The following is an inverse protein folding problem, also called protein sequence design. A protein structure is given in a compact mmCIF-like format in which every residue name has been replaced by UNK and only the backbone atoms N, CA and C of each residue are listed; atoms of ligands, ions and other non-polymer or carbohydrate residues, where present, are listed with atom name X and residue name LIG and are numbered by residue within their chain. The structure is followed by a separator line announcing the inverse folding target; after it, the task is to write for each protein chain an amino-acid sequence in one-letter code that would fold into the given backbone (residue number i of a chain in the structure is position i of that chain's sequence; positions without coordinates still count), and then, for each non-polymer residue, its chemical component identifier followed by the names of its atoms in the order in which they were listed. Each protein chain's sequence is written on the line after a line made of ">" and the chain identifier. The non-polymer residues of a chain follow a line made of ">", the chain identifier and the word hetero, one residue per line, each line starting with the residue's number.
data_IF_815718455940
#
_entry.id   IF_815718455940
#
_cell.length_a   1.000
_cell.length_b   1.000
_cell.length_c   1.000
_cell.angle_alpha   90.00
_cell.angle_beta   90.00
_cell.angle_gamma   90.00
#
_symmetry.space_group_name_H-M   'P 1'
#
loop_
_entity.id
_entity.type
_entity.pdbx_description
1 polymer ?
#
# COMPACT_ATOMS: atom_id res chain seq x y z
N UNK A 1 8.87 -23.65 20.35
CA UNK A 1 8.02 -23.11 20.43
C UNK A 1 7.46 -21.69 20.51
N UNK A 2 7.19 -20.84 19.69
CA UNK A 2 7.44 -19.85 19.51
C UNK A 2 6.50 -18.38 20.33
N UNK A 3 6.95 -17.48 20.57
CA UNK A 3 5.66 -16.47 21.09
C UNK A 3 4.50 -16.21 20.58
N UNK A 4 4.42 -16.60 18.88
CA UNK A 4 2.80 -16.25 18.72
C UNK A 4 1.80 -16.95 19.57
N UNK A 5 2.39 -18.38 20.16
CA UNK A 5 1.53 -19.49 20.88
C UNK A 5 0.63 -18.60 22.11
N UNK A 6 1.70 -17.28 22.31
CA UNK A 6 1.48 -16.61 24.02
C UNK A 6 0.16 -15.58 23.57
N UNK A 7 -0.07 -15.02 22.50
CA UNK A 7 -0.61 -13.67 22.20
C UNK A 7 -2.15 -14.14 22.45
N UNK A 8 -2.79 -13.46 23.55
CA UNK A 8 -4.23 -13.78 24.00
C UNK A 8 -5.17 -13.65 22.77
N UNK A 9 -5.99 -14.39 22.43
CA UNK A 9 -7.14 -14.22 20.90
C UNK A 9 -8.37 -13.89 21.82
N UNK A 10 -9.15 -12.71 21.39
CA UNK A 10 -10.62 -12.07 22.03
C UNK A 10 -11.50 -13.34 21.63
N UNK A 11 -12.77 -13.46 22.10
CA UNK A 11 -13.92 -14.62 21.53
C UNK A 11 -13.91 -13.90 20.77
N UNK A 12 -14.44 -14.44 19.27
CA UNK A 12 -14.72 -14.17 17.91
C UNK A 12 -15.92 -14.19 17.37
N UNK A 13 -17.20 -12.82 17.40
CA UNK A 13 -18.45 -13.41 17.09
C UNK A 13 -18.55 -13.90 15.64
N UNK A 14 -19.44 -14.34 15.45
CA UNK A 14 -19.69 -14.53 13.81
C UNK A 14 -19.68 -13.15 13.10
N UNK A 15 -20.30 -12.40 13.26
CA UNK A 15 -20.54 -11.33 12.93
C UNK A 15 -18.93 -10.57 12.59
N UNK A 16 -17.89 -9.87 13.93
CA UNK A 16 -16.89 -9.86 13.38
C UNK A 16 -15.79 -10.80 12.53
N UNK A 17 -15.95 -11.83 13.11
CA UNK A 17 -15.28 -13.10 11.79
C UNK A 17 -15.79 -12.51 10.69
N UNK A 18 -16.73 -12.25 10.42
CA UNK A 18 -17.47 -11.88 8.75
C UNK A 18 -16.89 -10.52 8.05
N UNK A 19 -17.11 -9.48 9.25
CA UNK A 19 -16.53 -8.04 8.89
C UNK A 19 -15.13 -8.13 8.39
N UNK A 20 -14.31 -8.92 9.45
CA UNK A 20 -12.86 -8.86 9.13
C UNK A 20 -12.69 -9.66 7.69
N UNK A 21 -13.06 -10.94 7.83
CA UNK A 21 -13.20 -11.66 6.54
C UNK A 21 -13.18 -10.53 5.36
N UNK A 22 -14.13 -10.21 5.16
CA UNK A 22 -14.68 -8.80 3.91
C UNK A 22 -13.13 -7.69 3.62
N UNK A 23 -12.76 -7.73 5.16
CA UNK A 23 -11.85 -6.52 4.55
C UNK A 23 -10.55 -7.32 4.40
N UNK A 24 -10.31 -8.18 5.10
CA UNK A 24 -8.74 -8.60 4.97
C UNK A 24 -8.82 -9.37 2.87
N UNK A 25 -10.13 -9.90 2.96
CA UNK A 25 -10.40 -10.20 0.98
C UNK A 25 -10.33 -9.04 0.27
N UNK A 26 -10.87 -7.80 0.90
CA UNK A 26 -10.32 -6.76 -0.30
C UNK A 26 -8.87 -6.07 -0.25
N UNK A 27 -8.53 -5.64 1.15
CA UNK A 27 -7.16 -5.43 1.15
C UNK A 27 -6.25 -6.37 0.48
N UNK A 28 -6.46 -8.07 0.10
CA UNK A 28 -5.15 -8.66 -0.52
C UNK A 28 -5.67 -8.17 -1.80
N UNK A 29 -6.99 -8.49 -2.04
CA UNK A 29 -7.16 -8.16 -3.74
C UNK A 29 -6.38 -6.78 -4.27
N UNK A 30 -6.56 -5.42 -3.33
CA UNK A 30 -5.85 -4.51 -3.63
C UNK A 30 -4.37 -4.78 -3.75
N UNK A 31 -4.07 -5.39 -2.85
CA UNK A 31 -2.20 -5.74 -2.91
C UNK A 31 -2.17 -6.76 -3.98
N UNK A 32 -2.55 -7.49 -4.33
CA UNK A 32 -2.62 -8.32 -5.83
C UNK A 32 -2.67 -7.58 -6.63
N UNK A 33 -3.61 -6.67 -6.97
CA UNK A 33 -3.62 -5.96 -7.70
C UNK A 33 -2.94 -5.00 -8.14
N UNK A 34 -1.94 -4.11 -7.19
CA UNK A 34 -0.89 -3.24 -7.31
C UNK A 34 0.57 -4.50 -7.43
N UNK A 35 0.45 -5.47 -7.61
CA UNK A 35 1.28 -6.24 -8.03
C UNK A 35 1.19 -7.28 -9.69
N UNK A 36 0.60 -6.97 -9.82
CA UNK A 36 0.21 -7.32 -11.72
C UNK A 36 1.30 -6.63 -12.46
N UNK A 37 1.61 -5.88 -11.83
CA UNK A 37 2.30 -5.42 -12.68
C UNK A 37 4.52 -5.58 -12.53
N UNK A 38 4.33 -6.63 -11.66
CA UNK A 38 6.23 -7.44 -11.35
C UNK A 38 5.84 -8.24 -11.81
N UNK A 39 6.93 -8.29 -13.00
CA UNK A 39 7.06 -9.37 -14.08
C UNK A 39 7.32 -10.59 -13.66
N UNK A 40 8.09 -10.64 -11.96
CA UNK A 40 8.40 -11.93 -11.20
C UNK A 40 7.44 -12.07 -10.49
N UNK A 41 6.16 -11.41 -10.17
CA UNK A 41 5.06 -12.47 -9.31
C UNK A 41 4.20 -13.01 -10.03
N UNK A 42 3.46 -13.66 -9.60
CA UNK A 42 2.36 -14.95 -9.79
C UNK A 42 1.34 -14.40 -10.19
N UNK A 43 1.53 -12.65 -10.16
CA UNK A 43 0.20 -11.66 -10.36
C UNK A 43 0.21 -11.00 -10.92
N UNK A 44 1.28 -11.30 -12.17
CA UNK A 44 1.27 -10.38 -13.40
C UNK A 44 1.28 -10.47 -14.54
N UNK A 45 0.17 -9.52 -14.99
CA UNK A 45 -1.05 -9.68 -16.02
C UNK A 45 -0.20 -8.73 -17.57
N UNK A 46 0.34 -7.80 -17.20
CA UNK A 46 0.37 -6.70 -18.31
C UNK A 46 1.36 -5.61 -17.49
N UNK A 47 2.26 -5.21 -17.98
CA UNK A 47 3.28 -3.82 -18.05
C UNK A 47 2.07 -2.67 -16.71
N UNK A 48 2.26 -2.13 -16.16
CA UNK A 48 2.23 -0.58 -15.95
C UNK A 48 1.13 0.50 -16.43
N UNK A 49 1.78 0.64 -17.56
CA UNK A 49 1.05 1.93 -18.80
C UNK A 49 0.33 1.04 -19.19
N UNK A 50 0.14 -0.33 -19.87
CA UNK A 50 -0.74 -1.01 -20.42
C UNK A 50 -2.23 -1.10 -19.21
N UNK A 51 -2.39 -0.76 -18.31
CA UNK A 51 -3.35 -1.36 -17.36
C UNK A 51 -4.29 0.37 -17.36
N UNK A 52 -3.60 1.47 -17.75
CA UNK A 52 -4.11 2.48 -17.57
C UNK A 52 -4.57 3.32 -18.73
N UNK A 53 -6.00 4.05 -18.57
CA UNK A 53 -5.90 4.62 -19.92
C UNK A 53 -5.07 6.51 -20.38
N UNK A 54 -5.00 6.82 -21.49
CA UNK A 54 -3.68 7.89 -21.58
C UNK A 54 -3.96 7.43 -23.02
N UNK A 55 -3.40 9.24 -23.50
CA UNK A 55 -2.73 9.36 -24.91
C UNK A 55 -1.15 9.49 -25.16
N UNK A 56 -0.50 9.84 -24.22
CA UNK A 56 1.13 9.75 -24.02
C UNK A 56 1.50 8.65 -22.97
N UNK A 57 2.99 8.33 -22.87
CA UNK A 57 3.44 7.69 -21.83
C UNK A 57 3.12 8.39 -20.56
N UNK A 58 3.26 9.25 -20.44
CA UNK A 58 3.36 10.29 -19.30
C UNK A 58 2.85 10.48 -18.75
N UNK A 59 1.35 10.84 -19.27
CA UNK A 59 -0.11 10.85 -19.09
C UNK A 59 -0.67 9.16 -18.21
N UNK A 60 -0.10 8.12 -19.37
CA UNK A 60 -0.31 6.70 -18.57
C UNK A 60 0.42 6.42 -17.05
N UNK A 61 1.65 7.23 -17.33
CA UNK A 61 2.45 6.82 -16.19
C UNK A 61 1.94 7.97 -14.97
N UNK A 62 1.14 9.12 -15.10
CA UNK A 62 0.22 9.37 -14.36
C UNK A 62 -0.87 8.86 -13.60
N UNK A 63 -1.72 8.79 -14.54
CA UNK A 63 -2.74 7.77 -14.24
C UNK A 63 -2.54 6.04 -13.61
N UNK A 64 -1.21 5.83 -13.64
CA UNK A 64 -0.74 4.81 -12.92
C UNK A 64 -0.34 5.07 -11.96
N UNK A 65 0.32 6.37 -11.66
CA UNK A 65 0.70 6.79 -9.66
C UNK A 65 -0.95 7.13 -9.03
N UNK A 66 -1.66 7.60 -9.38
CA UNK A 66 -3.22 8.03 -8.85
C UNK A 66 -4.12 6.74 -8.83
N UNK A 67 -3.35 5.77 -9.37
CA UNK A 67 -3.96 4.87 -9.01
C UNK A 67 -3.35 3.66 -7.76
N UNK A 68 -2.04 3.96 -7.66
CA UNK A 68 -1.02 3.75 -6.59
C UNK A 68 -1.56 4.44 -5.59
N UNK A 69 -1.44 5.68 -5.34
CA UNK A 69 -2.05 6.59 -4.43
C UNK A 69 -3.31 6.23 -3.98
N UNK A 70 -4.45 5.90 -4.96
CA UNK A 70 -5.51 5.55 -4.37
C UNK A 70 -6.05 4.32 -3.71
N UNK A 71 -5.63 3.45 -4.10
CA UNK A 71 -5.42 2.09 -3.65
C UNK A 71 -4.44 2.01 -2.10
N UNK A 72 -3.16 2.90 -2.10
CA UNK A 72 -2.84 2.87 -0.87
C UNK A 72 -3.36 3.83 0.26
N UNK A 73 -4.82 5.02 -0.40
CA UNK A 73 -5.50 5.47 0.72
C UNK A 73 -6.39 4.70 1.49
N UNK A 74 -6.94 3.79 0.20
CA UNK A 74 -7.99 2.56 0.54
C UNK A 74 -7.17 1.28 1.39
N UNK A 75 -6.08 1.50 1.42
CA UNK A 75 -5.52 -0.06 2.52
C UNK A 75 -5.45 1.14 3.98
N UNK A 76 -5.26 1.87 3.74
CA UNK A 76 -4.89 2.61 4.58
C UNK A 76 -6.42 2.76 5.57
N UNK A 77 -7.17 3.34 4.81
CA UNK A 77 -8.63 2.82 5.38
C UNK A 77 -9.09 1.76 5.92
N UNK A 78 -9.15 0.09 5.29
CA UNK A 78 -9.55 -1.15 5.73
C UNK A 78 -8.21 -0.95 6.96
N UNK A 79 -6.95 -0.64 7.26
CA UNK A 79 -6.17 -1.01 8.18
C UNK A 79 -6.58 -0.05 9.58
N UNK A 80 -7.36 1.05 8.99
CA UNK A 80 -7.38 1.36 10.08
C UNK A 80 -9.18 1.04 10.60
N UNK A 81 -10.26 0.32 10.08
CA UNK A 81 -11.35 -0.52 9.90
C UNK A 81 -10.70 -1.61 10.76
N UNK A 82 -9.70 -2.14 10.48
CA UNK A 82 -9.29 -3.60 11.30
C UNK A 82 -8.99 -3.36 12.58
N UNK A 83 -8.26 -2.21 12.66
CA UNK A 83 -7.68 -1.80 14.30
C UNK A 83 -8.84 -1.43 15.35
N UNK A 84 -9.70 -0.32 14.49
CA UNK A 84 -11.11 -0.45 14.79
C UNK A 84 -11.79 -1.17 15.82
N UNK A 85 -12.04 -2.19 14.91
CA UNK A 85 -12.59 -3.75 15.30
C UNK A 85 -11.69 -4.65 15.83
N UNK A 86 -10.46 -4.53 16.34
CA UNK A 86 -9.51 -5.28 17.27
C UNK A 86 -9.84 -4.42 18.62
N UNK A 87 -9.22 -3.25 18.28
CA UNK A 87 -9.52 -2.54 19.99
C UNK A 87 -10.72 -2.88 20.30
N UNK A 88 -12.21 -2.64 19.61
CA UNK A 88 -13.81 -3.26 20.32
C UNK A 88 -13.52 -4.52 20.86
N UNK A 89 -12.70 -5.34 20.19
CA UNK A 89 -12.72 -7.26 20.35
C UNK A 89 -12.08 -7.19 21.22
N UNK A 90 -11.24 -6.14 22.03
CA UNK A 90 -10.03 -6.31 23.36
C UNK A 90 -10.47 -5.45 24.32
N UNK A 91 -11.29 -4.75 24.02
CA UNK A 91 -11.77 -3.77 25.17
C UNK A 91 -10.90 -2.55 25.22
N UNK A 92 -9.69 -2.69 24.53
CA UNK A 92 -8.72 -1.31 25.11
C UNK A 92 -9.08 0.03 23.74
N UNK A 93 -9.07 0.65 24.72
CA UNK A 93 -9.17 2.45 23.89
C UNK A 93 -7.75 2.61 23.77
N UNK A 94 -7.93 3.31 22.45
CA UNK A 94 -6.68 3.81 21.30
C UNK A 94 -5.75 4.89 22.16
N UNK A 95 -6.27 5.20 23.17
CA UNK A 95 -5.41 6.36 24.19
C UNK A 95 -4.33 5.46 25.42
N UNK A 96 -5.12 4.10 25.58
CA UNK A 96 -3.89 3.45 26.29
C UNK A 96 -2.72 2.52 25.61
N UNK A 97 -3.36 2.71 24.56
CA UNK A 97 -2.13 1.76 23.75
C UNK A 97 -1.15 2.86 23.17
N UNK A 98 -1.54 4.36 22.79
CA UNK A 98 -0.59 5.18 22.43
C UNK A 98 0.27 5.95 23.47
N UNK A 99 0.08 5.58 25.06
CA UNK A 99 0.94 5.78 26.30
C UNK A 99 1.40 4.36 26.62
N UNK A 100 1.05 3.32 26.26
CA UNK A 100 1.76 1.86 26.35
C UNK A 100 2.97 1.30 25.10
N UNK A 101 3.01 2.36 24.70
CA UNK A 101 3.54 1.71 23.32
C UNK A 101 5.23 2.50 23.34
N UNK A 102 5.96 1.86 23.58
CA UNK A 102 7.41 1.84 24.03
C UNK A 102 8.06 2.69 22.33
N UNK A 103 7.27 2.51 21.67
CA UNK A 103 7.58 2.87 20.15
C UNK A 103 6.98 4.02 20.11
N UNK A 104 6.07 4.85 20.34
CA UNK A 104 5.50 5.94 20.45
C UNK A 104 6.79 7.13 21.16
N UNK A 105 6.85 6.20 22.28
CA UNK A 105 7.56 7.23 23.17
C UNK A 105 8.72 7.77 22.24
N UNK A 106 9.70 7.04 21.50
CA UNK A 106 10.53 7.27 20.53
C UNK A 106 10.36 8.12 19.50
N UNK A 107 9.30 8.69 19.24
CA UNK A 107 9.13 9.72 18.06
C UNK A 107 8.97 10.78 18.67
N UNK A 108 8.75 11.23 19.99
CA UNK A 108 8.77 12.49 20.21
C UNK A 108 10.22 12.78 20.67
N UNK A 109 11.14 12.85 20.86
CA UNK A 109 12.54 12.68 21.52
C UNK A 109 13.27 13.53 20.82
N UNK A 110 13.14 13.64 19.42
CA UNK A 110 14.88 14.18 18.56
C UNK A 110 13.82 14.80 17.30
N UNK A 111 13.33 16.16 17.94
CA UNK A 111 12.80 16.95 16.75
C UNK A 111 13.36 18.39 17.32
N UNK A 112 14.57 18.93 16.49
CA UNK A 112 15.24 19.66 16.30
C UNK A 112 13.98 20.72 15.63
N UNK A 113 13.85 21.92 16.06
CA UNK A 113 13.04 23.22 15.37
C UNK A 113 13.70 23.86 13.74
N UNK A 114 12.93 22.90 12.88
CA UNK A 114 12.93 23.51 11.65
C UNK A 114 13.22 25.11 10.86
N UNK A 115 13.55 25.47 10.86
CA UNK A 115 13.41 27.01 10.05
C UNK A 115 13.03 27.13 9.30
N UNK A 116 11.93 27.59 8.23
CA UNK A 116 11.23 27.25 6.92
C UNK A 116 11.88 28.42 6.84
N UNK A 117 12.77 28.05 5.69
CA UNK A 117 13.08 29.31 4.63
C UNK A 117 12.25 28.66 3.55
N UNK A 118 11.04 29.45 3.45
CA UNK A 118 10.32 29.20 1.89
C UNK A 118 10.72 29.88 0.68
N UNK A 119 11.64 28.83 0.00
CA UNK A 119 11.92 28.46 -1.23
C UNK A 119 10.62 28.24 -2.30
N UNK A 120 10.13 28.92 -2.97
CA UNK A 120 8.89 29.20 -3.83
C UNK A 120 9.57 28.79 -5.26
N UNK A 121 8.73 27.53 -6.03
CA UNK A 121 8.87 27.63 -7.32
C UNK A 121 9.86 26.23 -7.96
N UNK A 122 9.52 25.38 -7.97
CA UNK A 122 9.39 24.60 -9.33
C UNK A 122 8.58 23.32 -9.19
N UNK A 123 7.07 23.70 -9.54
CA UNK A 123 6.10 22.91 -10.14
C UNK A 123 6.31 21.33 -10.77
N UNK A 124 7.63 20.81 -10.60
CA UNK A 124 8.00 19.48 -10.88
C UNK A 124 6.96 18.57 -10.13
N UNK A 125 6.14 18.10 -10.98
CA UNK A 125 5.14 17.52 -10.41
C UNK A 125 6.19 16.17 -10.48
N UNK A 126 5.88 15.04 -9.33
CA UNK A 126 7.05 14.28 -9.36
C UNK A 126 6.17 13.36 -9.80
N UNK A 127 7.43 13.15 -11.12
CA UNK A 127 6.82 12.40 -12.14
C UNK A 127 6.99 11.03 -11.91
N UNK A 128 5.80 10.35 -11.83
CA UNK A 128 5.67 9.08 -11.29
C UNK A 128 6.96 8.22 -12.28
N UNK A 129 7.55 7.19 -11.73
CA UNK A 129 8.57 6.46 -12.13
C UNK A 129 8.95 6.55 -13.82
N UNK A 130 8.95 7.03 -14.40
CA UNK A 130 8.24 7.10 -15.99
C UNK A 130 9.82 6.27 -16.86
N UNK A 131 11.34 6.11 -16.33
CA UNK A 131 11.89 5.70 -16.59
C UNK A 131 11.76 4.09 -16.47
N UNK A 132 11.29 3.58 -15.18
CA UNK A 132 11.67 2.10 -14.90
C UNK A 132 9.80 2.04 -14.99
N UNK A 133 8.84 2.59 -15.39
CA UNK A 133 7.34 2.35 -16.17
C UNK A 133 7.69 1.98 -17.78
N UNK A 134 8.55 2.94 -18.50
CA UNK A 134 8.79 2.13 -19.88
C UNK A 134 9.86 1.47 -19.59
N UNK A 135 10.43 1.14 -18.99
CA UNK A 135 11.66 -0.45 -19.18
C UNK A 135 10.85 -1.49 -18.80
N UNK A 136 10.22 -1.55 -17.78
CA UNK A 136 9.47 -2.70 -17.69
C UNK A 136 7.91 -3.16 -19.14
N UNK A 137 7.70 -1.82 -19.95
CA UNK A 137 6.91 -1.96 -21.01
C UNK A 137 7.71 -3.03 -22.22
N UNK A 138 8.93 -2.30 -22.47
CA UNK A 138 10.01 -2.40 -23.33
C UNK A 138 10.57 -4.02 -23.06
N UNK A 139 10.71 -4.29 -21.54
CA UNK A 139 11.04 -5.64 -21.51
C UNK A 139 10.04 -6.93 -21.80
N UNK A 140 8.57 -6.58 -21.38
CA UNK A 140 7.12 -7.26 -22.02
C UNK A 140 7.23 -7.14 -23.23
N UNK A 141 7.15 -6.29 -24.34
CA UNK A 141 7.61 -6.36 -25.55
C UNK A 141 8.73 -7.21 -26.29
N UNK A 142 9.44 -6.88 -25.81
CA UNK A 142 10.84 -7.98 -26.35
C UNK A 142 10.70 -9.60 -26.00
N UNK A 143 9.99 -9.29 -24.77
CA UNK A 143 9.34 -10.80 -24.58
C UNK A 143 8.67 -11.64 -25.36
N UNK A 144 7.44 -10.86 -25.20
CA UNK A 144 6.18 -10.88 -26.85
C UNK A 144 7.09 -11.52 -27.77
N UNK A 145 7.82 -10.06 -28.26
CA UNK A 145 8.42 -10.95 -29.58
C UNK A 145 9.51 -12.01 -29.75
N UNK A 146 9.96 -12.41 -28.85
CA UNK A 146 11.07 -13.06 -28.66
C UNK A 146 10.51 -14.82 -28.33
N UNK A 147 9.30 -14.51 -27.49
CA UNK A 147 8.85 -15.53 -27.19
C UNK A 147 8.84 -16.17 -25.60
N UNK A 148 9.89 -15.20 -25.19
CA UNK A 148 10.79 -15.83 -23.92
C UNK A 148 10.00 -14.69 -22.58
N UNK A 149 9.61 -15.80 -21.37
CA UNK A 149 8.67 -14.94 -20.41
C UNK A 149 9.97 -15.89 -19.61
N UNK A 150 11.03 -15.52 -18.65
CA UNK A 150 11.70 -16.00 -17.44
C UNK A 150 11.62 -15.32 -16.39
#
# INVERSE_FOLDING_TARGET
>A
MGLLQQTPVPPLTRSSTASLSTLFHRAWFLKRNLDTITQTSHAFILPALLQVQGATLSQRAQAWAATIATTEQELTKIQAEIDALAFDLYGISPEEVGANNPLSAAATADSPPSDIEEEDEDDTTESADLPSLVYGLIEYALGVALGRFD
#
